data_IF_524486188933
#
_entry.id   IF_524486188933
#
_cell.length_a   1.000
_cell.length_b   1.000
_cell.length_c   1.000
_cell.angle_alpha   90.00
_cell.angle_beta   90.00
_cell.angle_gamma   90.00
#
_symmetry.space_group_name_H-M   'P 1'
#
loop_
_entity.id
_entity.type
_entity.pdbx_description
1 polymer ?
#
# COMPACT_ATOMS: atom_id res chain seq x y z
N UNK A 1 -32.19 45.49 -28.16
CA UNK A 1 -31.74 44.67 -29.50
C UNK A 1 -30.67 43.91 -29.22
N UNK A 2 -29.37 44.70 -28.59
CA UNK A 2 -28.04 44.35 -28.02
C UNK A 2 -27.84 42.92 -27.15
N UNK A 3 -28.98 43.26 -26.07
CA UNK A 3 -28.52 42.40 -25.12
C UNK A 3 -28.53 40.70 -25.64
N UNK A 4 -29.18 40.34 -26.46
CA UNK A 4 -29.93 38.80 -26.48
C UNK A 4 -28.84 38.15 -27.63
N UNK A 5 -27.58 39.18 -27.86
CA UNK A 5 -26.51 38.35 -28.82
C UNK A 5 -25.60 38.01 -27.62
N UNK A 6 -25.37 38.62 -26.98
CA UNK A 6 -24.27 38.81 -25.92
C UNK A 6 -24.20 37.50 -24.90
N UNK A 7 -25.82 37.18 -24.31
CA UNK A 7 -26.10 36.24 -23.42
C UNK A 7 -26.08 34.38 -24.13
N UNK A 8 -26.41 34.51 -25.49
CA UNK A 8 -25.89 33.84 -26.26
C UNK A 8 -24.77 32.98 -26.73
N UNK A 9 -23.36 34.28 -27.05
CA UNK A 9 -22.06 34.17 -27.20
C UNK A 9 -21.53 33.15 -25.39
N UNK A 10 -22.07 33.93 -24.85
CA UNK A 10 -21.20 33.43 -23.39
C UNK A 10 -21.98 32.21 -23.17
N UNK A 11 -22.98 31.52 -22.96
CA UNK A 11 -23.31 30.47 -22.74
C UNK A 11 -23.02 28.86 -24.21
N UNK A 12 -22.49 29.88 -25.14
CA UNK A 12 -21.75 29.45 -26.43
C UNK A 12 -19.98 28.66 -26.10
N UNK A 13 -19.42 29.64 -25.54
CA UNK A 13 -18.01 29.52 -24.60
C UNK A 13 -17.79 28.88 -23.37
N UNK A 14 -19.20 28.60 -22.59
CA UNK A 14 -19.03 28.41 -21.48
C UNK A 14 -19.00 26.41 -21.95
N UNK A 15 -20.01 26.19 -23.02
CA UNK A 15 -20.43 24.79 -22.84
C UNK A 15 -19.18 24.28 -24.40
N UNK A 16 -18.11 25.46 -24.86
CA UNK A 16 -17.24 24.91 -25.89
C UNK A 16 -16.10 24.80 -24.59
N UNK A 17 -16.17 25.54 -23.92
CA UNK A 17 -14.87 25.05 -22.23
C UNK A 17 -15.45 23.82 -21.86
N UNK A 18 -16.50 23.48 -21.11
CA UNK A 18 -17.07 22.35 -20.35
C UNK A 18 -16.92 20.85 -21.03
N UNK A 19 -16.61 20.91 -22.07
CA UNK A 19 -16.64 19.32 -23.17
C UNK A 19 -15.32 19.06 -23.50
N UNK A 20 -14.30 19.24 -23.06
CA UNK A 20 -12.39 18.85 -23.31
C UNK A 20 -11.59 19.21 -21.90
N UNK A 21 -11.83 19.53 -21.20
CA UNK A 21 -10.97 19.86 -19.52
C UNK A 21 -11.25 18.82 -18.49
N UNK A 22 -11.10 17.46 -19.00
CA UNK A 22 -11.14 16.37 -18.12
C UNK A 22 -10.28 15.52 -18.38
N UNK A 23 -9.16 16.03 -19.12
CA UNK A 23 -8.26 14.85 -19.61
C UNK A 23 -7.46 16.05 -20.84
N UNK A 24 -6.83 17.06 -20.00
CA UNK A 24 -5.67 18.16 -20.24
C UNK A 24 -4.15 17.60 -20.67
N UNK A 25 -3.31 18.31 -21.08
CA UNK A 25 -2.48 18.15 -21.13
C UNK A 25 -1.31 18.42 -20.17
N UNK A 26 -0.58 17.20 -19.62
CA UNK A 26 0.04 17.20 -18.49
C UNK A 26 -0.79 16.34 -17.55
N UNK A 27 -1.90 15.99 -17.73
CA UNK A 27 -2.59 14.57 -16.42
C UNK A 27 -1.70 13.21 -16.81
N UNK A 28 -1.28 13.33 -18.13
CA UNK A 28 -0.63 11.68 -18.57
C UNK A 28 0.51 11.58 -18.05
N UNK A 29 1.32 13.05 -17.93
CA UNK A 29 3.09 12.84 -17.24
C UNK A 29 2.46 13.00 -15.87
N UNK A 30 2.00 13.19 -15.13
CA UNK A 30 1.43 13.37 -13.63
C UNK A 30 1.35 11.64 -13.34
N UNK A 31 0.34 11.09 -14.00
CA UNK A 31 -0.22 9.90 -13.85
C UNK A 31 1.39 8.61 -14.25
N UNK A 32 1.87 8.99 -15.39
CA UNK A 32 2.95 8.54 -15.54
C UNK A 32 4.33 8.20 -14.10
N UNK A 33 4.51 9.75 -13.46
CA UNK A 33 5.25 10.09 -12.50
C UNK A 33 4.61 9.02 -11.27
N UNK A 34 3.08 9.07 -10.84
CA UNK A 34 2.50 8.39 -10.08
C UNK A 34 2.84 6.51 -10.18
N UNK A 35 2.61 5.88 -11.26
CA UNK A 35 3.50 4.77 -11.62
C UNK A 35 4.65 4.74 -11.02
N UNK A 36 5.92 5.27 -11.45
CA UNK A 36 7.21 5.24 -11.22
C UNK A 36 7.26 5.40 -9.16
N UNK A 37 6.72 6.36 -9.02
CA UNK A 37 6.70 6.28 -7.53
C UNK A 37 6.07 4.98 -7.11
N UNK A 38 4.68 4.87 -7.50
CA UNK A 38 4.19 3.40 -6.53
C UNK A 38 5.45 2.39 -6.89
N UNK A 39 5.85 2.11 -7.94
CA UNK A 39 7.02 0.93 -8.11
C UNK A 39 8.21 1.41 -7.09
N UNK A 40 8.60 2.10 -6.96
CA UNK A 40 9.39 2.52 -6.34
C UNK A 40 9.27 2.19 -4.55
N UNK A 41 8.11 2.61 -4.39
CA UNK A 41 7.51 2.09 -3.02
C UNK A 41 7.84 0.39 -3.28
N UNK A 42 7.07 -0.19 -3.95
CA UNK A 42 6.63 -1.66 -4.33
C UNK A 42 8.52 -2.45 -3.94
N UNK A 43 9.45 -1.56 -4.48
CA UNK A 43 10.31 -2.18 -4.31
C UNK A 43 11.29 -2.34 -3.22
N UNK A 44 11.00 -0.67 -2.09
CA UNK A 44 11.60 -0.60 -1.02
C UNK A 44 10.77 -1.31 0.09
N UNK A 45 9.41 -1.64 -0.09
CA UNK A 45 8.84 -2.65 0.62
C UNK A 45 9.06 -4.08 0.44
N UNK A 46 9.31 -4.56 -0.99
CA UNK A 46 10.31 -5.90 -0.99
C UNK A 46 11.26 -5.96 0.24
N UNK A 47 12.22 -5.03 0.00
CA UNK A 47 13.74 -5.34 0.43
C UNK A 47 12.91 -5.32 2.22
N UNK A 48 12.55 -4.48 2.70
CA UNK A 48 11.84 -4.89 3.92
C UNK A 48 11.37 -5.88 4.45
N UNK A 49 10.08 -6.34 3.48
CA UNK A 49 9.55 -7.71 3.90
C UNK A 49 10.98 -8.74 4.04
N UNK A 50 11.66 -8.62 2.82
CA UNK A 50 13.03 -9.80 2.87
C UNK A 50 13.72 -9.86 4.22
N UNK A 51 13.90 -8.66 4.55
CA UNK A 51 14.63 -8.07 5.93
C UNK A 51 13.84 -8.89 6.98
N UNK A 52 12.57 -8.47 7.76
CA UNK A 52 11.53 -9.22 8.48
C UNK A 52 11.88 -10.39 8.25
N UNK A 53 11.68 -11.00 6.97
CA UNK A 53 11.39 -12.81 6.94
C UNK A 53 13.06 -13.14 7.30
N UNK A 54 13.80 -12.88 7.37
CA UNK A 54 14.94 -13.11 7.48
C UNK A 54 15.38 -12.93 9.24
N UNK A 55 14.79 -12.16 9.83
CA UNK A 55 14.68 -11.62 11.23
C UNK A 55 13.82 -13.02 11.94
N UNK A 56 12.62 -12.99 11.35
CA UNK A 56 11.68 -13.68 11.94
C UNK A 56 12.20 -15.32 11.78
N UNK A 57 13.10 -15.71 10.86
CA UNK A 57 13.13 -17.48 10.47
C UNK A 57 14.37 -17.23 11.46
N UNK A 58 15.40 -16.20 11.36
CA UNK A 58 16.00 -16.41 12.27
C UNK A 58 15.93 -16.28 14.15
N UNK A 59 14.55 -15.70 14.59
CA UNK A 59 14.08 -15.98 15.89
C UNK A 59 13.44 -17.27 15.95
N UNK A 60 12.71 -17.89 14.52
CA UNK A 60 12.11 -19.02 14.69
C UNK A 60 12.91 -19.97 14.95
N UNK A 61 14.38 -19.90 14.77
CA UNK A 61 15.20 -20.90 14.95
C UNK A 61 15.17 -21.52 16.97
N UNK A 62 15.31 -20.49 17.22
CA UNK A 62 14.81 -20.86 18.95
C UNK A 62 13.52 -21.29 19.57
N UNK A 63 12.89 -20.25 19.35
CA UNK A 63 11.25 -20.64 19.24
C UNK A 63 10.17 -21.17 17.45
N UNK A 64 9.62 -22.31 18.20
CA UNK A 64 9.12 -23.29 17.26
C UNK A 64 8.24 -22.45 17.54
N UNK A 65 7.15 -21.59 18.27
CA UNK A 65 6.07 -21.01 17.90
C UNK A 65 6.25 -20.36 17.09
N UNK A 66 7.14 -19.75 16.66
CA UNK A 66 7.24 -18.59 15.18
C UNK A 66 6.82 -19.69 13.66
N UNK A 67 7.13 -20.67 13.90
CA UNK A 67 6.94 -21.66 12.00
C UNK A 67 6.00 -21.08 11.19
N UNK A 68 4.87 -21.08 12.39
CA UNK A 68 3.82 -20.42 11.87
C UNK A 68 3.96 -19.65 10.80
N UNK A 69 4.49 -17.97 11.44
CA UNK A 69 3.94 -16.67 11.31
C UNK A 69 5.19 -16.70 9.76
N UNK A 70 6.81 -17.51 10.18
CA UNK A 70 7.68 -17.80 8.95
C UNK A 70 7.11 -18.35 7.62
N UNK A 71 6.20 -19.33 7.95
CA UNK A 71 5.16 -19.93 6.28
C UNK A 71 4.43 -18.64 5.75
N UNK A 72 3.46 -17.75 6.81
CA UNK A 72 3.06 -16.90 6.13
C UNK A 72 3.69 -15.79 5.85
N UNK A 73 4.84 -15.31 6.21
CA UNK A 73 5.48 -14.14 5.60
C UNK A 73 6.23 -14.66 4.53
N UNK A 74 6.63 -15.57 4.52
CA UNK A 74 7.35 -16.25 3.18
C UNK A 74 6.20 -15.87 2.14
N UNK A 75 5.00 -16.57 2.20
CA UNK A 75 3.42 -16.35 1.21
C UNK A 75 3.90 -14.85 0.94
N UNK A 76 3.68 -13.84 1.63
CA UNK A 76 3.65 -12.68 1.63
C UNK A 76 4.75 -12.29 0.61
N UNK A 77 6.21 -12.44 1.14
CA UNK A 77 7.22 -12.31 0.40
C UNK A 77 6.90 -12.70 -0.53
N UNK A 78 6.69 -14.02 -1.66
CA UNK A 78 6.51 -14.14 -2.75
C UNK A 78 5.39 -13.75 -3.19
N UNK A 79 4.24 -12.95 -2.86
CA UNK A 79 3.63 -12.75 -3.30
C UNK A 79 3.72 -11.47 -3.88
N UNK A 80 4.50 -10.75 -2.77
CA UNK A 80 5.04 -8.87 -3.28
C UNK A 80 6.11 -8.75 -4.45
N UNK A 81 6.96 -10.40 -4.38
CA UNK A 81 8.05 -10.00 -5.42
C UNK A 81 7.49 -10.71 -7.17
N UNK A 82 5.85 -11.55 -7.12
CA UNK A 82 5.64 -11.57 -8.01
C UNK A 82 4.47 -10.47 -8.58
N UNK A 83 4.10 -9.40 -8.13
CA UNK A 83 3.12 -7.89 -8.10
C UNK A 83 4.53 -7.39 -8.57
N UNK A 84 5.45 -7.56 -8.11
CA UNK A 84 6.21 -6.45 -8.62
C UNK A 84 7.21 -7.34 -9.63
N UNK A 85 7.39 -8.11 -10.14
CA UNK A 85 7.71 -8.14 -11.66
C UNK A 85 6.77 -8.41 -12.84
N UNK A 86 5.44 -8.75 -12.42
CA UNK A 86 4.35 -7.94 -13.07
C UNK A 86 3.89 -6.36 -12.75
N UNK A 87 3.71 -5.68 -12.03
CA UNK A 87 4.13 -4.43 -12.03
C UNK A 87 5.17 -3.40 -13.04
N UNK A 88 6.55 -4.09 -13.06
CA UNK A 88 7.65 -3.91 -13.82
C UNK A 88 7.41 -3.88 -15.47
N UNK A 89 6.78 -5.30 -15.58
CA UNK A 89 5.99 -5.46 -16.78
C UNK A 89 4.83 -4.35 -17.55
N UNK A 90 3.84 -4.25 -16.73
CA UNK A 90 3.10 -3.55 -16.94
C UNK A 90 3.51 -1.91 -17.26
N UNK A 91 4.51 -1.57 -16.32
CA UNK A 91 4.93 -0.40 -16.25
C UNK A 91 5.77 0.06 -17.24
N UNK A 92 6.03 -0.42 -18.04
CA UNK A 92 7.55 -0.78 -19.31
C UNK A 92 6.48 -0.81 -20.90
N UNK A 93 4.67 -1.60 -20.29
CA UNK A 93 3.98 -0.91 -21.31
C UNK A 93 3.44 0.02 -21.62
N UNK A 94 3.91 1.06 -20.53
CA UNK A 94 2.61 1.97 -20.25
C UNK A 94 3.72 3.23 -20.32
N UNK A 95 3.83 4.00 -22.01
CA UNK A 95 4.44 4.95 -22.12
C UNK A 95 3.38 6.13 -22.14
N UNK A 96 4.29 7.40 -22.43
CA UNK A 96 3.73 8.86 -22.20
C UNK A 96 2.68 8.45 -23.42
N UNK A 97 2.46 8.10 -24.14
CA UNK A 97 1.50 7.71 -25.50
C UNK A 97 0.11 6.87 -25.06
N UNK A 98 0.34 6.27 -23.94
CA UNK A 98 -0.86 5.63 -23.37
C UNK A 98 -1.94 6.40 -23.04
N UNK A 99 -3.41 6.00 -23.46
CA UNK A 99 -4.38 6.88 -22.78
C UNK A 99 -3.95 7.50 -21.50
N UNK A 100 -4.48 8.39 -20.78
CA UNK A 100 -4.72 8.87 -19.38
C UNK A 100 -5.94 7.32 -18.60
N UNK A 101 -6.77 6.86 -19.24
CA UNK A 101 -7.76 5.72 -18.69
C UNK A 101 -6.59 4.19 -18.29
N UNK A 102 -5.68 4.21 -19.57
CA UNK A 102 -4.95 3.27 -19.58
C UNK A 102 -3.97 3.00 -18.00
N UNK A 103 -3.29 4.22 -18.03
CA UNK A 103 -2.43 4.81 -16.92
C UNK A 103 -3.41 4.74 -15.70
N UNK A 104 -4.68 5.33 -15.32
CA UNK A 104 -5.41 5.19 -14.32
C UNK A 104 -5.54 4.00 -13.93
N UNK A 105 -5.85 3.50 -14.51
CA UNK A 105 -6.60 1.84 -14.29
C UNK A 105 -4.98 0.87 -14.06
N UNK A 106 -3.91 1.19 -14.35
CA UNK A 106 -2.96 0.55 -13.99
C UNK A 106 -2.28 0.90 -13.01
N UNK A 107 -2.59 2.03 -12.65
CA UNK A 107 -2.23 2.80 -11.48
C UNK A 107 -3.15 2.19 -10.43
N UNK A 108 -4.56 2.30 -10.29
CA UNK A 108 -5.39 1.71 -9.42
C UNK A 108 -5.20 -0.06 -9.03
N UNK A 109 -4.96 -0.78 -10.40
CA UNK A 109 -4.31 -2.24 -9.88
C UNK A 109 -3.28 -2.24 -9.01
N UNK A 110 -1.98 -1.36 -9.25
CA UNK A 110 -0.79 -1.71 -8.72
C UNK A 110 -1.24 -1.73 -6.76
N UNK A 111 -1.91 -0.02 -6.59
CA UNK A 111 -2.57 0.33 -5.21
C UNK A 111 -3.55 -0.32 -4.87
N UNK A 112 -4.23 -1.18 -5.31
CA UNK A 112 -5.15 -2.43 -4.99
C UNK A 112 -3.95 -4.03 -4.10
N UNK A 113 -3.47 -4.20 -5.27
CA UNK A 113 -2.68 -5.18 -4.76
C UNK A 113 -1.56 -4.17 -3.95
N UNK A 114 -1.42 -3.93 -3.64
CA UNK A 114 -0.23 -3.28 -2.52
C UNK A 114 -1.08 -3.15 -0.89
N UNK A 115 -2.23 -2.76 -1.40
CA UNK A 115 -3.13 -3.19 -0.20
C UNK A 115 -3.08 -4.19 0.70
N UNK A 116 -3.45 -5.21 -0.68
CA UNK A 116 -4.10 -6.56 -0.04
C UNK A 116 -2.30 -7.13 0.58
N UNK A 117 -1.75 -6.88 -0.04
CA UNK A 117 -0.29 -7.35 0.52
C UNK A 117 0.24 -6.74 1.71
N UNK A 118 0.44 -5.69 2.34
CA UNK A 118 -0.54 -4.87 3.80
C UNK A 118 -1.02 -5.06 4.49
N UNK A 119 -2.58 -5.94 4.30
CA UNK A 119 -3.41 -6.65 4.84
C UNK A 119 -2.71 -7.64 5.56
N UNK A 120 -2.66 -8.45 4.18
CA UNK A 120 -1.53 -9.84 5.08
C UNK A 120 -0.51 -10.03 5.68
N UNK A 121 0.48 -8.92 5.63
CA UNK A 121 1.78 -8.31 6.47
C UNK A 121 1.39 -7.83 7.78
N UNK A 122 0.05 -7.03 7.88
CA UNK A 122 -0.30 -6.54 9.00
C UNK A 122 -0.80 -8.36 9.77
N UNK A 123 -1.95 -8.87 9.23
CA UNK A 123 -1.82 -10.09 10.18
C UNK A 123 -1.03 -11.11 10.57
N UNK A 124 -0.10 -11.17 9.93
CA UNK A 124 1.44 -11.93 10.03
C UNK A 124 1.84 -11.49 11.39
N UNK A 125 1.99 -9.63 11.46
CA UNK A 125 2.36 -8.81 12.50
C UNK A 125 1.48 -9.57 13.93
N UNK A 126 0.10 -9.15 13.61
CA UNK A 126 -0.93 -9.60 14.78
C UNK A 126 -0.70 -10.93 15.10
N UNK A 127 -0.70 -12.05 14.46
CA UNK A 127 0.11 -13.35 14.71
C UNK A 127 0.72 -13.38 15.69
N UNK A 128 2.28 -12.62 15.33
CA UNK A 128 3.33 -12.74 16.31
C UNK A 128 3.01 -12.13 17.40
N UNK A 129 2.70 -10.98 17.43
CA UNK A 129 2.25 -9.88 18.82
C UNK A 129 0.72 -10.50 19.80
N UNK A 130 0.23 -11.25 18.87
CA UNK A 130 -0.91 -12.32 19.88
C UNK A 130 -0.95 -13.46 20.25
N UNK A 131 0.25 -14.05 19.89
CA UNK A 131 0.49 -15.41 20.43
C UNK A 131 0.57 -15.98 21.22
N UNK A 132 -0.52 -16.72 22.42
CA UNK A 132 -0.53 -16.80 23.69
C UNK A 132 0.98 -17.89 24.09
N UNK A 133 1.55 -17.59 24.36
CA UNK A 133 2.70 -18.41 25.15
C UNK A 133 3.97 -17.49 24.97
N UNK A 134 4.05 -16.06 23.53
CA UNK A 134 5.45 -15.46 24.10
C UNK A 134 5.28 -14.58 25.37
N UNK A 135 6.40 -14.67 26.10
CA UNK A 135 6.15 -13.65 27.25
C UNK A 135 6.06 -12.23 26.83
N UNK A 136 4.43 -12.24 26.67
CA UNK A 136 4.06 -10.99 27.06
C UNK A 136 4.75 -9.70 28.44
N UNK A 137 5.54 -9.25 27.84
CA UNK A 137 5.54 -8.23 29.29
C UNK A 137 4.30 -7.15 29.27
N UNK A 138 3.34 -8.47 30.59
CA UNK A 138 2.11 -7.76 30.71
C UNK A 138 2.17 -6.60 31.47
N UNK A 139 1.25 -5.49 30.80
CA UNK A 139 1.36 -4.33 31.26
C UNK A 139 1.12 -4.16 33.13
N UNK A 140 1.94 -3.89 33.47
CA UNK A 140 1.58 -3.54 35.19
C UNK A 140 0.15 -3.30 35.18
N UNK A 141 -0.36 -4.27 36.20
CA UNK A 141 -1.82 -4.21 36.44
C UNK A 141 -2.48 -2.74 36.74
N UNK A 142 -1.52 -1.51 36.64
CA UNK A 142 -2.05 -0.22 37.04
C UNK A 142 -2.26 0.45 35.80
N UNK A 143 -1.75 -0.32 34.36
CA UNK A 143 -2.17 0.61 33.56
C UNK A 143 -3.58 0.22 33.01
N UNK A 144 -4.39 0.60 32.94
CA UNK A 144 -5.73 0.65 32.46
C UNK A 144 -5.53 1.05 30.86
N UNK A 145 -4.95 0.57 29.87
CA UNK A 145 -5.42 0.81 28.78
C UNK A 145 -6.63 0.23 28.24
N UNK A 146 -7.59 1.50 27.82
CA UNK A 146 -9.05 0.72 27.02
C UNK A 146 -8.97 0.42 26.15
N UNK A 147 -9.64 -0.51 25.98
CA UNK A 147 -9.43 -1.39 24.93
C UNK A 147 -9.36 -0.94 23.07
N UNK A 148 -10.36 0.32 23.30
CA UNK A 148 -10.26 0.62 22.31
C UNK A 148 -8.95 1.71 21.62
N UNK A 149 -7.50 1.67 23.06
CA UNK A 149 -6.36 2.39 22.87
C UNK A 149 -6.01 1.35 22.33
N UNK A 150 -6.04 0.20 22.86
CA UNK A 150 -4.84 -0.58 22.25
C UNK A 150 -5.27 -1.64 20.88
N UNK A 151 -6.35 -1.37 20.59
CA UNK A 151 -6.65 -1.43 19.01
C UNK A 151 -6.24 -0.34 18.36
N UNK A 152 -6.09 0.83 18.51
CA UNK A 152 -6.02 1.92 17.67
C UNK A 152 -4.17 2.23 17.97
N UNK A 153 -3.63 1.77 18.65
CA UNK A 153 -2.40 1.61 18.74
C UNK A 153 -1.88 0.58 17.84
N UNK A 154 -2.64 -0.60 18.15
CA UNK A 154 -2.31 -1.41 16.90
C UNK A 154 -2.61 -1.55 15.54
N UNK A 155 -3.40 -0.48 15.41
CA UNK A 155 -4.10 0.17 13.74
C UNK A 155 -2.85 1.10 13.32
N UNK A 156 -2.33 2.02 14.14
CA UNK A 156 -1.80 3.24 14.10
C UNK A 156 -0.13 2.63 14.14
N UNK A 157 0.17 1.79 14.85
CA UNK A 157 1.74 1.51 14.53
C UNK A 157 1.78 0.81 13.26
N UNK A 158 3.03 1.25 12.38
CA UNK A 158 3.65 0.61 11.00
C UNK A 158 4.24 -0.62 11.51
N UNK A 159 4.08 -1.49 12.82
CA UNK A 159 4.80 -2.36 13.46
C UNK A 159 5.38 -2.98 12.20
N UNK A 160 7.14 -2.84 12.35
CA UNK A 160 7.72 -4.04 11.60
C UNK A 160 8.05 -5.48 12.16
N UNK A 161 7.46 -6.33 11.46
CA UNK A 161 7.97 -7.87 12.35
C UNK A 161 9.11 -8.18 12.92
N UNK A 162 10.58 -6.69 12.93
CA UNK A 162 11.35 -6.41 13.68
C UNK A 162 10.72 -6.04 15.10
N UNK A 163 10.10 -4.69 15.29
CA UNK A 163 9.04 -4.48 16.64
C UNK A 163 8.64 -5.33 17.16
N UNK A 164 7.80 -5.97 16.25
CA UNK A 164 6.77 -7.25 16.57
C UNK A 164 7.66 -8.16 17.74
N UNK A 165 8.81 -8.44 17.59
CA UNK A 165 10.15 -9.78 17.82
C UNK A 165 10.76 -8.57 19.04
N UNK A 166 10.76 -7.41 19.13
CA UNK A 166 11.26 -6.78 19.92
C UNK A 166 10.64 -6.21 20.97
N UNK A 167 9.51 -6.54 20.88
CA UNK A 167 8.35 -5.99 22.31
C UNK A 167 7.70 -7.34 22.96
N UNK A 168 8.69 -8.21 22.36
CA UNK A 168 8.26 -9.47 23.52
C UNK A 168 9.26 -9.24 24.43
#
# INVERSE_FOLDING_TARGET
>A
MRLRITASLFALTVLLSGCRMYGGYGSEEAAYAQIQEALERYEARADRLQSDLTALTAAAADEARLASAVVKLTAVVSAQEAALVFHRAKAAEVSENSSYREVSRALGAMLSEQQVVQDQYAQVVADIVNNPGLDRQDPSRYSIVPAALAAVEASLLDISVLDALQSR
#
